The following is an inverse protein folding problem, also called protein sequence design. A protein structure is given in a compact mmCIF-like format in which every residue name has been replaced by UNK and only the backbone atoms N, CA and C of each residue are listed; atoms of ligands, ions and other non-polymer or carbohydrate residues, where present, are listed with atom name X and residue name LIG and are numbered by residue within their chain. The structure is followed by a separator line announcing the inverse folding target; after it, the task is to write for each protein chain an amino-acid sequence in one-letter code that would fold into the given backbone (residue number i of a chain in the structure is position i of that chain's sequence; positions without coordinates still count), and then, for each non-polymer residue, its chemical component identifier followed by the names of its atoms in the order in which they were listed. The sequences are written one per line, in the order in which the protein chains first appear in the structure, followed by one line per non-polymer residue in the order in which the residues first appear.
data_IF_430671803723
#
_entry.id   IF_430671803723
#
_cell.length_a   1.000
_cell.length_b   1.000
_cell.length_c   1.000
_cell.angle_alpha   90.00
_cell.angle_beta   90.00
_cell.angle_gamma   90.00
#
_symmetry.space_group_name_H-M   'P 1'
#
loop_
_entity.id
_entity.type
_entity.pdbx_description
1 polymer ?
#
# COMPACT_ATOMS: atom_id res chain seq x y z
N UNK A 1 -0.36 -34.16 -96.59
CA UNK A 1 -1.35 -33.52 -95.85
C UNK A 1 -0.85 -33.33 -94.53
N UNK A 2 -0.61 -32.79 -94.29
CA UNK A 2 0.13 -32.00 -92.89
C UNK A 2 -1.52 -31.39 -91.84
N UNK A 3 -1.80 -31.90 -90.50
CA UNK A 3 -2.55 -31.34 -89.99
C UNK A 3 -1.84 -30.85 -89.03
N UNK A 4 -2.15 -29.00 -88.78
CA UNK A 4 -1.64 -28.27 -88.27
C UNK A 4 -2.13 -28.40 -86.62
N UNK A 5 -1.77 -28.96 -85.25
CA UNK A 5 -2.52 -29.53 -84.35
C UNK A 5 -2.28 -27.68 -83.73
N UNK A 6 -3.63 -26.83 -83.32
CA UNK A 6 -3.39 -25.78 -82.40
C UNK A 6 -3.51 -26.00 -80.82
N UNK A 7 -2.76 -25.53 -79.75
CA UNK A 7 -2.67 -25.70 -78.61
C UNK A 7 -3.57 -24.19 -78.17
N UNK A 8 -4.25 -24.74 -77.35
CA UNK A 8 -4.97 -23.59 -76.35
C UNK A 8 -3.68 -22.93 -75.27
N UNK A 9 -3.48 -21.59 -75.39
CA UNK A 9 -3.06 -21.13 -74.40
C UNK A 9 -3.67 -21.04 -72.84
N UNK A 10 -3.12 -21.73 -72.43
CA UNK A 10 -3.46 -21.93 -70.18
C UNK A 10 -3.13 -20.60 -69.92
N UNK A 11 -3.95 -19.47 -69.70
CA UNK A 11 -3.43 -18.70 -68.65
C UNK A 11 -3.69 -18.80 -67.33
N UNK A 12 -2.86 -19.00 -66.48
CA UNK A 12 -2.29 -19.48 -65.35
C UNK A 12 -2.35 -17.92 -64.20
N UNK A 13 -3.83 -17.88 -63.63
CA UNK A 13 -4.17 -16.80 -63.04
C UNK A 13 -3.35 -17.00 -61.56
N UNK A 14 -2.02 -16.02 -61.35
CA UNK A 14 -1.69 -15.89 -60.05
C UNK A 14 -2.56 -14.79 -59.08
N UNK A 15 -3.16 -15.68 -58.03
CA UNK A 15 -3.80 -15.11 -56.94
C UNK A 15 -2.67 -15.04 -56.38
N UNK A 16 -2.41 -13.74 -56.06
CA UNK A 16 -1.73 -13.18 -55.10
C UNK A 16 -2.07 -12.90 -53.70
N UNK A 17 -1.99 -14.39 -52.67
CA UNK A 17 -2.12 -13.96 -51.09
C UNK A 17 -1.56 -13.18 -50.58
N UNK A 18 -1.85 -12.15 -49.86
CA UNK A 18 -1.38 -10.83 -49.40
C UNK A 18 -1.83 -11.83 -47.95
N UNK A 19 -1.02 -12.09 -46.93
CA UNK A 19 -0.77 -12.11 -45.61
C UNK A 19 -2.05 -11.28 -45.22
N UNK A 20 -2.92 -11.52 -43.84
CA UNK A 20 -3.14 -10.49 -43.14
C UNK A 20 -2.07 -10.01 -42.38
N UNK A 21 -2.71 -8.54 -42.11
CA UNK A 21 -1.61 -7.51 -41.57
C UNK A 21 -2.09 -8.07 -40.21
N UNK A 22 -1.31 -8.44 -39.16
CA UNK A 22 -1.59 -9.24 -37.60
C UNK A 22 -0.98 -7.26 -37.16
N UNK A 23 -2.39 -7.08 -36.86
CA UNK A 23 -2.70 -5.79 -35.59
C UNK A 23 -1.99 -6.13 -34.65
N UNK A 24 -0.94 -5.71 -34.36
CA UNK A 24 -0.31 -5.92 -32.37
C UNK A 24 -1.44 -5.58 -31.40
N UNK A 25 -2.32 -6.28 -31.06
CA UNK A 25 -3.21 -5.91 -29.94
C UNK A 25 -1.84 -5.22 -29.24
N UNK A 26 -2.13 -3.97 -28.80
CA UNK A 26 -1.50 -3.23 -27.92
C UNK A 26 -2.43 -3.81 -26.58
N UNK A 27 -1.89 -5.20 -25.68
CA UNK A 27 -2.40 -5.14 -23.89
C UNK A 27 -2.68 -3.88 -23.75
N UNK A 28 -3.66 -3.59 -22.55
CA UNK A 28 -3.79 -2.61 -22.15
C UNK A 28 -2.65 -2.96 -20.97
N UNK A 29 -1.63 -1.77 -20.97
CA UNK A 29 -0.72 -2.06 -19.52
C UNK A 29 -1.83 -1.65 -18.47
N UNK A 30 -1.77 -2.89 -17.75
CA UNK A 30 -2.26 -2.94 -16.32
C UNK A 30 -1.81 -1.62 -15.48
N UNK A 31 -2.36 -0.76 -15.28
CA UNK A 31 -1.70 0.12 -14.41
C UNK A 31 -1.91 -0.18 -12.98
N UNK A 32 -0.38 -0.58 -12.59
CA UNK A 32 0.05 -1.14 -11.41
C UNK A 32 -0.97 -0.14 -10.43
N UNK A 33 -1.77 -1.14 -9.52
CA UNK A 33 -2.38 0.03 -8.37
C UNK A 33 -1.06 0.14 -7.59
N UNK A 34 -1.05 1.01 -6.86
CA UNK A 34 -0.31 1.61 -5.78
C UNK A 34 0.11 0.88 -4.71
N UNK A 35 1.12 0.17 -4.53
CA UNK A 35 0.64 -0.70 -3.13
C UNK A 35 -0.05 0.00 -1.77
N UNK A 36 -0.61 -1.07 -1.45
CA UNK A 36 -1.11 -0.47 0.00
C UNK A 36 -0.52 -1.06 1.71
N UNK A 37 0.21 -0.46 2.05
CA UNK A 37 1.11 -0.45 3.27
C UNK A 37 0.27 -0.67 4.19
N UNK A 38 0.09 -1.12 5.16
CA UNK A 38 -0.09 -1.17 7.05
C UNK A 38 1.00 -1.02 8.08
N UNK A 39 0.75 -0.09 8.90
CA UNK A 39 1.65 -0.08 9.99
C UNK A 39 1.17 0.16 11.24
N UNK A 40 2.21 -0.76 11.79
CA UNK A 40 3.12 -1.22 13.79
C UNK A 40 3.77 -0.41 13.97
N UNK A 41 2.26 0.44 15.02
CA UNK A 41 3.36 1.12 16.13
C UNK A 41 3.71 0.04 17.38
N UNK A 42 4.84 -0.55 18.29
CA UNK A 42 4.30 -0.60 19.80
C UNK A 42 5.32 0.00 20.39
N UNK A 43 4.28 0.14 21.49
CA UNK A 43 4.62 1.18 23.25
C UNK A 43 4.73 0.33 24.20
N UNK A 44 5.42 0.93 25.08
CA UNK A 44 5.33 0.69 26.69
C UNK A 44 4.45 0.55 27.55
N UNK A 45 3.03 1.41 27.02
CA UNK A 45 1.95 1.72 27.69
C UNK A 45 0.71 2.48 26.78
N UNK A 46 0.13 2.27 27.20
CA UNK A 46 -1.37 3.35 26.26
C UNK A 46 -2.00 4.08 27.60
N UNK A 47 -2.36 5.25 27.44
CA UNK A 47 -3.47 5.50 28.01
C UNK A 47 -4.66 6.39 26.77
N UNK A 48 -6.14 6.12 27.10
CA UNK A 48 -6.70 7.18 26.74
C UNK A 48 -7.66 7.63 27.59
N UNK A 49 -8.00 9.30 27.33
CA UNK A 49 -8.41 10.44 27.83
C UNK A 49 -9.12 11.68 27.31
N UNK A 50 -10.33 11.74 27.43
CA UNK A 50 -10.44 12.94 26.45
C UNK A 50 -10.61 12.67 24.99
N UNK A 51 -11.14 11.90 24.38
CA UNK A 51 -10.71 11.38 22.98
C UNK A 51 -9.47 11.03 22.18
N UNK A 52 -8.47 11.45 23.72
CA UNK A 52 -6.93 11.23 23.29
C UNK A 52 -6.55 9.56 23.48
N UNK A 53 -6.13 8.72 22.40
CA UNK A 53 -5.02 7.86 22.53
C UNK A 53 -3.55 8.09 22.65
N UNK A 54 -2.93 8.01 23.57
CA UNK A 54 -1.32 8.14 24.19
C UNK A 54 -0.54 7.06 24.12
N UNK A 55 -0.15 6.64 23.17
CA UNK A 55 1.31 5.45 22.93
C UNK A 55 2.37 6.03 24.14
N UNK A 56 2.58 5.52 25.00
CA UNK A 56 3.69 6.26 25.75
C UNK A 56 5.12 5.46 25.16
N UNK A 57 5.96 5.94 25.40
CA UNK A 57 7.48 4.94 25.27
C UNK A 57 7.52 4.31 23.80
N UNK A 58 7.36 4.74 22.92
CA UNK A 58 7.08 3.43 21.76
C UNK A 58 8.36 4.23 21.02
N UNK A 59 8.66 2.32 20.29
CA UNK A 59 9.78 2.42 19.49
C UNK A 59 9.92 3.57 18.02
N UNK A 60 11.32 4.05 18.25
CA UNK A 60 11.62 4.80 17.48
C UNK A 60 11.47 4.79 16.05
N UNK A 61 10.99 3.56 15.82
CA UNK A 61 10.47 3.05 14.67
C UNK A 61 9.08 3.09 14.26
N UNK A 62 8.32 3.30 13.07
CA UNK A 62 7.04 2.31 12.73
C UNK A 62 7.46 1.58 11.66
N UNK A 63 7.30 0.27 12.09
CA UNK A 63 7.23 -1.01 11.17
C UNK A 63 6.39 -0.67 9.81
N UNK A 64 6.39 -0.87 9.09
CA UNK A 64 5.30 -1.16 7.65
C UNK A 64 5.50 -2.03 6.72
N UNK A 65 4.82 -3.01 6.26
CA UNK A 65 4.39 -4.23 5.24
C UNK A 65 3.44 -4.04 4.53
N UNK A 66 3.54 -5.01 3.43
CA UNK A 66 2.41 -5.06 2.52
C UNK A 66 2.29 -5.84 2.25
N UNK A 67 0.50 -6.28 1.75
CA UNK A 67 0.47 -7.96 1.38
C UNK A 67 1.18 -8.30 0.38
N UNK A 68 0.82 -9.66 -0.45
CA UNK A 68 1.16 -10.05 -1.28
C UNK A 68 0.46 -9.43 -2.40
N UNK A 69 0.91 -9.09 -4.17
CA UNK A 69 2.40 -9.54 -4.11
C UNK A 69 3.31 -8.96 -3.84
N UNK A 70 2.85 -7.16 -3.37
CA UNK A 70 4.14 -6.57 -3.66
C UNK A 70 5.20 -6.88 -2.54
N UNK A 71 4.80 -7.38 -1.63
CA UNK A 71 5.54 -7.88 -0.55
C UNK A 71 6.84 -6.90 0.25
N UNK A 72 5.97 -5.99 0.49
CA UNK A 72 6.85 -4.22 0.59
C UNK A 72 7.49 -4.60 2.33
N UNK A 73 8.28 -4.25 2.91
CA UNK A 73 8.86 -4.08 4.63
C UNK A 73 9.61 -3.55 4.66
N UNK A 74 9.28 -2.66 6.01
CA UNK A 74 10.35 -1.49 5.92
C UNK A 74 10.22 -0.80 7.42
N UNK A 75 11.07 -0.14 7.44
CA UNK A 75 10.66 1.24 8.75
C UNK A 75 11.28 2.53 8.80
N UNK A 76 10.02 3.00 9.03
CA UNK A 76 9.83 4.94 9.00
C UNK A 76 10.10 5.50 10.34
N UNK A 77 10.87 6.34 10.68
CA UNK A 77 11.22 7.14 11.99
C UNK A 77 9.27 7.94 12.00
N UNK A 78 9.11 8.02 13.46
CA UNK A 78 7.98 8.14 13.99
C UNK A 78 7.61 9.67 13.35
N UNK A 79 8.76 10.72 12.88
CA UNK A 79 7.96 12.12 12.56
C UNK A 79 7.39 11.94 10.93
N UNK A 80 8.46 11.23 10.57
CA UNK A 80 7.87 10.47 9.24
C UNK A 80 6.49 9.88 8.95
N UNK A 81 6.29 9.24 9.68
CA UNK A 81 5.09 8.32 9.91
C UNK A 81 3.91 9.34 10.24
N UNK A 82 4.45 10.21 11.11
CA UNK A 82 2.85 11.39 11.43
C UNK A 82 2.95 12.39 10.30
N UNK A 83 3.83 12.72 9.18
CA UNK A 83 4.15 13.65 8.12
C UNK A 83 3.21 13.00 7.10
N UNK A 84 3.11 11.75 6.88
CA UNK A 84 2.30 10.74 5.43
C UNK A 84 1.19 10.74 6.06
N UNK A 85 0.47 11.25 7.47
CA UNK A 85 -0.76 11.34 7.92
C UNK A 85 -1.58 12.81 6.79
N UNK A 86 -0.92 13.60 6.53
CA UNK A 86 -1.32 14.69 5.71
C UNK A 86 -1.10 14.59 4.02
N UNK A 87 -0.73 13.70 3.76
CA UNK A 87 0.08 13.69 2.63
C UNK A 87 -1.20 13.16 1.45
N UNK A 88 -0.92 13.45 -0.04
CA UNK A 88 -2.01 12.64 -1.13
C UNK A 88 -3.15 12.50 -1.00
N UNK A 89 -4.26 12.40 -1.83
CA UNK A 89 -5.65 12.59 -2.41
C UNK A 89 -6.72 11.17 -0.97
N UNK A 90 -5.58 10.46 -0.91
CA UNK A 90 -5.89 8.83 -0.02
C UNK A 90 -5.27 8.65 0.93
N UNK A 91 -4.65 10.03 1.36
CA UNK A 91 -4.05 10.34 2.60
C UNK A 91 -4.77 10.11 3.94
N UNK A 92 -4.46 9.53 4.90
CA UNK A 92 -5.03 9.29 6.33
C UNK A 92 -5.52 10.50 7.13
N UNK A 93 -5.55 11.74 6.68
CA UNK A 93 -6.23 13.05 6.59
C UNK A 93 -7.84 13.34 5.79
N UNK A 94 -7.59 12.37 5.08
CA UNK A 94 -8.84 12.63 4.28
C UNK A 94 -10.16 11.47 4.58
N UNK A 95 -9.13 10.16 4.19
CA UNK A 95 -9.67 8.92 4.78
C UNK A 95 -8.86 8.26 5.93
N UNK A 96 -9.31 8.50 7.27
CA UNK A 96 -8.93 8.03 8.50
C UNK A 96 -8.88 6.67 9.05
N UNK A 97 -7.80 5.54 8.79
CA UNK A 97 -7.30 4.66 8.96
C UNK A 97 -8.39 3.91 9.88
N UNK A 98 -8.62 2.43 9.60
CA UNK A 98 -9.01 1.59 11.06
C UNK A 98 -7.26 1.14 11.31
N UNK A 99 -7.50 1.07 13.11
CA UNK A 99 -6.71 0.35 13.61
C UNK A 99 -6.59 -0.37 14.50
N UNK A 100 -6.25 -1.81 14.75
CA UNK A 100 -6.22 -2.56 15.75
C UNK A 100 -5.33 -2.03 17.11
N UNK A 101 -5.72 -1.69 18.47
CA UNK A 101 -5.27 -1.41 19.06
C UNK A 101 -5.12 -2.76 19.97
N UNK A 102 -4.08 -3.40 20.23
CA UNK A 102 -3.88 -4.57 21.32
C UNK A 102 -2.92 -4.66 22.48
N UNK A 103 -3.70 -4.66 24.12
CA UNK A 103 -3.29 -4.09 24.93
C UNK A 103 -2.38 -5.60 25.44
N UNK A 104 -1.66 -5.64 25.55
CA UNK A 104 -1.25 -7.13 26.65
C UNK A 104 -1.33 -7.15 28.27
N UNK A 105 -2.04 -8.06 28.40
CA UNK A 105 -2.18 -8.52 30.00
C UNK A 105 -1.38 -9.31 30.21
N UNK A 106 -0.06 -9.26 31.36
CA UNK A 106 0.47 -10.58 31.62
C UNK A 106 -0.33 -11.33 32.53
N UNK A 107 -1.57 -11.30 33.09
CA UNK A 107 -2.45 -12.15 33.53
C UNK A 107 -3.72 -12.88 33.13
N UNK A 108 -3.67 -12.17 31.48
CA UNK A 108 -4.48 -12.93 31.05
C UNK A 108 -4.77 -12.66 29.14
N UNK A 109 -6.09 -12.70 28.94
CA UNK A 109 -5.88 -12.60 27.55
C UNK A 109 -5.84 -11.06 27.35
N UNK A 110 -5.01 -10.83 25.50
CA UNK A 110 -5.05 -9.39 25.75
C UNK A 110 -6.38 -8.80 25.50
N UNK A 111 -6.36 -7.51 25.48
CA UNK A 111 -7.38 -6.81 25.38
C UNK A 111 -7.16 -6.10 23.41
N UNK A 112 -8.25 -6.37 23.00
CA UNK A 112 -7.97 -5.65 21.47
C UNK A 112 -9.15 -4.88 21.46
N UNK A 113 -9.18 -3.82 20.65
CA UNK A 113 -10.30 -2.80 20.03
C UNK A 113 -9.95 -2.14 18.64
N UNK A 114 -11.05 -2.01 18.56
CA UNK A 114 -10.82 -1.36 16.99
C UNK A 114 -10.50 -0.02 16.95
N UNK A 115 -10.47 0.69 16.49
CA UNK A 115 -10.03 2.41 16.57
C UNK A 115 -10.81 2.73 15.33
N UNK A 116 -10.88 4.06 15.52
CA UNK A 116 -10.51 5.05 14.05
C UNK A 116 -9.40 5.78 14.41
N UNK A 117 -8.72 6.10 13.68
CA UNK A 117 -7.31 7.27 14.58
C UNK A 117 -7.68 8.57 13.46
N UNK A 118 -6.92 10.19 14.13
CA UNK A 118 -6.93 10.90 13.49
C UNK A 118 -5.88 11.85 14.12
N UNK A 119 -5.43 12.87 13.62
CA UNK A 119 -4.80 13.67 14.25
C UNK A 119 -3.31 13.08 14.97
N UNK A 120 -2.21 13.08 14.43
CA UNK A 120 -1.37 12.26 14.69
C UNK A 120 -0.86 13.51 15.61
N UNK A 121 -0.20 13.44 16.69
CA UNK A 121 1.18 14.10 17.50
C UNK A 121 2.42 13.02 17.68
N UNK A 122 3.52 13.69 18.01
CA UNK A 122 4.74 13.57 18.55
C UNK A 122 4.94 14.34 19.83
N UNK A 123 5.35 13.74 20.70
CA UNK A 123 5.51 14.30 22.14
C UNK A 123 6.92 13.75 22.48
N UNK A 124 8.23 14.21 22.19
CA UNK A 124 9.13 13.25 22.90
C UNK A 124 9.13 11.78 22.19
N UNK A 125 9.18 10.94 23.38
CA UNK A 125 8.83 9.33 22.84
C UNK A 125 7.37 9.02 22.54
N UNK A 126 6.29 9.44 22.49
CA UNK A 126 4.80 9.92 23.05
C UNK A 126 4.39 9.77 21.38
N UNK A 127 3.26 9.03 21.24
CA UNK A 127 2.37 9.22 19.69
C UNK A 127 0.97 9.48 20.54
N UNK A 128 0.68 10.21 20.06
CA UNK A 128 -0.77 10.84 20.33
C UNK A 128 -1.97 11.19 19.01
N UNK A 129 -3.22 10.16 19.09
CA UNK A 129 -4.38 10.65 18.03
C UNK A 129 -5.33 10.69 18.95
N UNK A 130 -6.24 11.62 18.17
CA UNK A 130 -7.71 11.74 18.31
C UNK A 130 -8.04 10.51 17.99
N UNK A 131 -8.79 9.46 19.12
CA UNK A 131 -9.72 7.86 18.73
C UNK A 131 -10.65 7.89 18.85
N UNK A 132 -11.42 7.07 18.17
CA UNK A 132 -13.09 6.16 18.72
C UNK A 132 -13.32 4.98 18.62
N UNK A 133 -13.63 4.24 19.24
CA UNK A 133 -13.55 3.22 19.74
C UNK A 133 -15.16 2.35 18.24
N UNK A 134 -14.41 1.91 17.31
CA UNK A 134 -15.41 1.19 16.61
C UNK A 134 -16.38 -0.57 17.22
N UNK A 135 -15.13 -0.93 17.69
CA UNK A 135 -15.23 -2.75 18.45
C UNK A 135 -14.65 -2.30 19.62
N UNK A 136 -15.52 -2.60 20.63
CA UNK A 136 -14.60 -2.88 22.03
C UNK A 136 -14.59 -1.61 22.46
N UNK A 137 -13.85 -1.59 23.55
CA UNK A 137 -13.51 -0.49 24.61
C UNK A 137 -11.89 -0.19 24.73
N UNK A 138 -11.66 0.82 24.36
CA UNK A 138 -10.47 1.35 25.04
C UNK A 138 -10.03 1.74 25.72
N UNK A 139 -9.23 1.08 26.19
CA UNK A 139 -8.98 0.96 28.12
C UNK A 139 -8.22 2.30 28.67
N UNK A 140 -8.55 2.83 29.74
CA UNK A 140 -8.32 4.38 30.37
C UNK A 140 -6.83 4.28 30.32
N UNK A 141 -6.03 3.13 30.87
CA UNK A 141 -4.84 3.25 31.17
C UNK A 141 -4.39 1.34 30.67
N UNK A 142 -3.33 1.27 30.40
CA UNK A 142 -2.79 -0.28 29.89
C UNK A 142 -1.35 -0.73 29.63
N UNK A 143 -0.71 -1.67 30.26
CA UNK A 143 1.10 -1.75 29.76
C UNK A 143 1.18 -2.00 27.90
N UNK A 144 2.39 -2.76 27.67
CA UNK A 144 2.70 -2.68 26.50
C UNK A 144 1.54 -3.21 25.50
N UNK A 145 1.45 -2.58 24.17
CA UNK A 145 0.71 -2.51 23.48
C UNK A 145 1.22 -2.20 21.96
N UNK A 146 0.55 -2.81 21.01
CA UNK A 146 0.91 -2.88 19.68
C UNK A 146 -0.57 -2.08 18.63
N UNK A 147 -0.62 -1.41 18.06
CA UNK A 147 -1.25 -0.73 17.17
C UNK A 147 -1.10 -1.06 16.05
N UNK A 148 -2.16 -1.87 15.04
CA UNK A 148 -1.91 -2.07 13.76
C UNK A 148 -2.88 -1.08 12.73
N UNK A 149 -2.18 -0.65 11.86
CA UNK A 149 -3.04 0.78 11.59
C UNK A 149 -2.77 0.21 9.92
N UNK A 150 -4.41 0.34 9.54
CA UNK A 150 -4.93 -0.35 8.09
C UNK A 150 -4.49 0.26 6.91
N UNK A 151 -4.72 -0.07 6.29
CA UNK A 151 -4.28 0.55 4.01
C UNK A 151 -3.90 2.19 3.84
N UNK A 152 -2.74 2.33 4.33
CA UNK A 152 -2.08 3.35 3.25
C UNK A 152 -1.85 3.50 1.71
N UNK A 153 -1.94 3.77 0.97
CA UNK A 153 -1.92 3.64 -0.44
C UNK A 153 -0.86 4.58 -0.68
N UNK A 154 0.22 4.29 -0.77
CA UNK A 154 1.81 4.68 -1.50
C UNK A 154 1.72 5.09 -2.44
N UNK A 155 1.58 6.54 -2.36
CA UNK A 155 1.49 7.37 -3.66
C UNK A 155 2.90 7.08 -4.69
N UNK A 156 2.52 5.91 -5.55
CA UNK A 156 3.99 5.43 -6.71
C UNK A 156 4.19 6.24 -7.99
N UNK A 157 3.11 7.55 -7.86
CA UNK A 157 2.58 8.38 -8.69
C UNK A 157 3.41 9.65 -8.58
N UNK A 158 4.70 9.91 -8.38
CA UNK A 158 5.23 11.10 -8.50
C UNK A 158 6.25 11.47 -9.17
N UNK A 159 5.54 12.40 -9.76
CA UNK A 159 6.11 14.00 -10.07
C UNK A 159 6.14 14.68 -8.39
N UNK A 160 5.87 14.11 -6.90
CA UNK A 160 6.17 14.49 -5.85
C UNK A 160 7.83 14.15 -5.60
N UNK A 161 8.42 15.38 -5.92
CA UNK A 161 9.92 15.20 -5.03
C UNK A 161 9.58 15.04 -2.92
N UNK A 162 8.94 14.05 -2.76
CA UNK A 162 8.66 13.64 -1.66
C UNK A 162 9.97 13.06 -1.51
N UNK A 163 10.63 13.97 -0.25
CA UNK A 163 11.92 13.66 0.08
C UNK A 163 12.00 12.15 1.30
N UNK A 164 10.39 12.37 1.67
CA UNK A 164 10.69 10.82 2.57
C UNK A 164 10.51 9.70 1.90
N UNK A 165 9.93 9.80 0.53
CA UNK A 165 9.76 8.48 -0.38
C UNK A 165 10.88 8.31 -1.01
N UNK A 166 11.60 9.19 -1.37
CA UNK A 166 13.20 9.15 -2.19
C UNK A 166 14.00 8.64 -1.54
N UNK A 167 14.03 7.66 -0.27
CA UNK A 167 14.60 6.45 0.57
C UNK A 167 13.84 5.20 0.08
N UNK A 168 12.40 4.90 0.15
CA UNK A 168 11.68 3.99 -0.58
C UNK A 168 11.27 4.47 -1.72
N UNK A 169 11.89 4.58 -2.69
CA UNK A 169 11.64 4.96 -3.95
C UNK A 169 10.16 3.96 -4.38
N UNK A 170 9.53 4.28 -5.29
CA UNK A 170 8.65 3.33 -5.95
C UNK A 170 9.07 1.76 -6.45
N UNK A 171 10.36 2.22 -7.17
CA UNK A 171 11.58 0.98 -7.48
C UNK A 171 11.65 0.17 -6.71
N UNK A 172 11.95 0.24 -5.31
CA UNK A 172 12.35 -0.54 -4.70
C UNK A 172 11.36 -1.56 -4.05
N UNK A 173 9.48 -1.07 -4.77
CA UNK A 173 8.71 -1.89 -4.60
C UNK A 173 9.14 -2.68 -6.07
N UNK A 174 9.50 -2.27 -6.85
CA UNK A 174 10.07 -3.08 -8.52
C UNK A 174 10.97 -4.48 -8.04
N UNK A 175 12.06 -4.09 -7.37
CA UNK A 175 13.28 -4.57 -6.91
C UNK A 175 13.51 -5.69 -6.26
N UNK A 176 12.37 -5.71 -5.40
CA UNK A 176 12.30 -7.08 -4.25
C UNK A 176 10.39 -7.85 -5.01
N UNK A 177 10.13 -7.73 -6.19
CA UNK A 177 9.31 -8.75 -6.84
C UNK A 177 9.83 -9.74 -7.35
N UNK A 178 11.23 -9.46 -8.12
CA UNK A 178 12.18 -10.65 -8.54
C UNK A 178 12.70 -11.63 -7.50
N UNK A 179 12.15 -12.70 -7.17
CA UNK A 179 12.61 -13.83 -6.95
C UNK A 179 11.35 -15.15 -6.40
#
# INVERSE_FOLDING_TARGET
MIKKYTLPAIAVLLLSYAPPSATAQTSPTAQSKAPQVQFVQVARSVAFKDGVLTLSDVSPMTTFFSDRPERLTGQLRNDLFANLWNEGKNGFKNDPPNAALTVFNPAGKPNQTIVVLTNPRLDGKNIMFDARALKGEIPVQGGESALFIDGYQAPCNSGLNNPWLSEYPCWAATAFSGG
#
